data_IF_955398851902
#
_entry.id   IF_955398851902
#
_cell.length_a   1.000
_cell.length_b   1.000
_cell.length_c   1.000
_cell.angle_alpha   90.00
_cell.angle_beta   90.00
_cell.angle_gamma   90.00
#
_symmetry.space_group_name_H-M   'P 1'
#
loop_
_entity.id
_entity.type
_entity.pdbx_description
1 polymer ?
#
# COMPACT_ATOMS: atom_id res chain seq x y z
N UNK A 1 31.14 -6.88 4.34
CA UNK A 1 31.54 -5.81 3.38
C UNK A 1 30.52 -5.88 2.40
N UNK A 2 29.88 -4.68 2.12
CA UNK A 2 28.95 -4.20 0.84
C UNK A 2 29.53 -3.36 -0.11
N UNK A 3 29.31 -4.34 -1.45
CA UNK A 3 29.53 -3.58 -2.85
C UNK A 3 28.63 -2.66 -3.41
N UNK A 4 28.91 -1.89 -3.51
CA UNK A 4 27.90 -0.28 -4.05
C UNK A 4 27.50 -0.94 -5.82
N UNK A 5 26.50 -1.80 -5.99
CA UNK A 5 26.29 -2.19 -7.04
C UNK A 5 24.77 -1.40 -7.54
N UNK A 6 25.40 -0.41 -8.89
CA UNK A 6 24.63 0.67 -9.37
C UNK A 6 23.81 -0.82 -10.27
N UNK A 7 22.21 -0.36 -10.63
CA UNK A 7 21.82 -1.47 -11.62
C UNK A 7 22.68 -1.54 -13.22
N UNK A 8 23.85 -1.40 -13.62
CA UNK A 8 24.50 -1.21 -14.47
C UNK A 8 25.34 -2.06 -14.06
N UNK A 9 25.43 -3.48 -14.89
CA UNK A 9 26.33 -5.00 -14.56
C UNK A 9 27.93 -4.46 -14.56
N UNK A 10 28.18 -3.25 -15.63
CA UNK A 10 29.48 -2.99 -15.34
C UNK A 10 30.36 -2.25 -14.36
N UNK A 11 29.30 -1.67 -13.11
CA UNK A 11 29.68 -1.27 -12.15
C UNK A 11 29.93 -2.32 -10.86
N UNK A 12 29.55 -3.02 -11.33
CA UNK A 12 29.69 -4.42 -10.01
C UNK A 12 31.12 -4.99 -10.07
N UNK A 13 31.75 -4.62 -9.60
CA UNK A 13 33.38 -5.01 -8.77
C UNK A 13 33.29 -6.65 -8.97
N UNK A 14 32.42 -6.88 -8.00
CA UNK A 14 32.51 -8.50 -8.02
C UNK A 14 32.00 -9.91 -9.46
N UNK A 15 31.01 -8.95 -10.62
CA UNK A 15 31.23 -9.26 -11.82
C UNK A 15 32.21 -8.89 -12.35
N UNK A 16 33.10 -7.78 -12.53
CA UNK A 16 34.26 -7.73 -13.31
C UNK A 16 35.40 -8.36 -12.47
N UNK A 17 35.44 -8.91 -11.28
CA UNK A 17 36.53 -10.31 -11.12
C UNK A 17 36.25 -11.14 -12.30
N UNK A 18 34.77 -11.96 -12.69
CA UNK A 18 34.89 -12.47 -12.98
C UNK A 18 35.93 -12.57 -14.75
N UNK A 19 35.78 -11.29 -15.20
CA UNK A 19 36.29 -11.03 -16.52
C UNK A 19 37.84 -10.54 -16.42
N UNK A 20 38.34 -10.09 -15.22
CA UNK A 20 39.61 -9.86 -14.72
C UNK A 20 40.14 -10.96 -13.73
N UNK A 21 41.18 -11.89 -13.80
CA UNK A 21 41.57 -12.74 -12.94
C UNK A 21 42.67 -12.19 -11.94
N UNK A 22 43.17 -11.21 -12.62
CA UNK A 22 44.43 -10.70 -11.89
C UNK A 22 44.26 -9.30 -10.77
N UNK A 23 42.78 -9.14 -10.48
CA UNK A 23 42.17 -8.49 -9.58
C UNK A 23 41.52 -7.01 -10.71
N UNK A 24 40.35 -6.52 -9.38
CA UNK A 24 40.41 -5.08 -10.26
C UNK A 24 40.34 -4.36 -8.97
N UNK A 25 40.97 -3.20 -9.25
CA UNK A 25 41.08 -2.05 -8.18
C UNK A 25 39.61 -1.58 -7.97
N UNK A 26 39.79 -1.49 -6.53
CA UNK A 26 38.84 -0.94 -5.90
C UNK A 26 39.10 0.01 -4.75
N UNK A 27 37.82 1.38 -4.55
CA UNK A 27 38.36 1.82 -3.17
C UNK A 27 37.39 1.35 -1.85
N UNK A 28 37.72 1.83 -1.00
CA UNK A 28 37.03 0.72 -0.15
C UNK A 28 37.13 2.05 1.36
N UNK A 29 36.57 1.71 2.14
CA UNK A 29 35.89 1.99 3.68
C UNK A 29 35.97 1.16 4.43
N UNK A 30 37.21 1.50 5.82
CA UNK A 30 37.52 1.04 7.21
C UNK A 30 36.31 1.31 8.03
N UNK A 31 35.94 0.80 9.03
CA UNK A 31 36.01 1.15 10.69
C UNK A 31 36.78 1.63 11.15
N UNK A 32 36.70 1.76 12.47
CA UNK A 32 37.52 2.13 13.76
C UNK A 32 38.49 0.93 14.25
N UNK A 33 37.78 0.08 13.47
CA UNK A 33 38.68 -1.82 13.70
C UNK A 33 39.46 -2.22 12.73
N UNK A 34 39.55 -1.01 11.72
CA UNK A 34 40.10 -1.82 10.37
C UNK A 34 39.44 -2.37 9.56
N UNK A 35 38.39 -2.80 9.61
CA UNK A 35 37.80 -3.99 8.85
C UNK A 35 36.88 -3.18 8.09
N UNK A 36 37.20 -3.73 6.66
CA UNK A 36 36.48 -3.10 5.37
C UNK A 36 34.50 -3.29 5.29
N UNK A 37 34.47 -2.89 5.33
CA UNK A 37 32.63 -2.08 5.40
C UNK A 37 32.27 -1.67 4.67
N UNK A 38 32.57 -0.98 3.26
CA UNK A 38 32.15 -0.30 2.33
C UNK A 38 33.22 -0.33 1.42
N UNK A 39 32.13 -1.05 -0.28
CA UNK A 39 33.95 -0.86 -1.47
C UNK A 39 33.27 -0.20 -2.62
N UNK A 40 34.02 -0.24 -3.35
CA UNK A 40 33.24 0.83 -4.68
C UNK A 40 33.72 0.97 -5.89
N UNK A 41 33.14 1.20 -7.26
CA UNK A 41 34.81 1.13 -8.22
C UNK A 41 35.54 2.76 -8.65
N UNK A 42 34.76 3.96 -7.76
CA UNK A 42 34.91 5.31 -7.71
C UNK A 42 35.15 5.69 -5.96
N UNK A 43 36.17 6.36 -6.13
CA UNK A 43 36.26 7.65 -4.49
C UNK A 43 35.05 8.06 -4.29
N UNK A 44 34.20 8.61 -5.34
CA UNK A 44 33.12 8.70 -4.89
C UNK A 44 31.75 7.69 -4.46
N UNK A 45 31.88 6.23 -4.15
CA UNK A 45 31.29 5.46 -4.03
C UNK A 45 30.13 5.85 -3.03
N UNK A 46 28.88 5.53 -3.03
CA UNK A 46 27.73 5.63 -2.38
C UNK A 46 28.12 4.85 -0.94
N UNK A 47 27.94 5.14 0.33
CA UNK A 47 28.04 4.03 1.30
C UNK A 47 26.65 3.17 1.41
N UNK A 48 26.76 1.79 1.53
CA UNK A 48 25.75 1.15 1.95
C UNK A 48 25.32 1.24 3.19
N UNK A 49 24.16 1.35 3.19
CA UNK A 49 23.05 1.83 4.55
C UNK A 49 23.49 0.27 5.18
N UNK A 50 23.85 0.74 6.91
CA UNK A 50 24.14 -0.67 7.89
C UNK A 50 22.84 -1.32 7.80
N UNK A 51 21.63 -0.35 7.94
CA UNK A 51 20.34 -0.84 8.22
C UNK A 51 19.69 -1.26 6.82
N UNK A 52 18.81 -1.77 6.54
CA UNK A 52 17.75 -2.12 5.58
C UNK A 52 16.11 -1.56 5.78
N UNK A 53 15.59 -1.39 4.66
CA UNK A 53 14.01 -0.29 5.25
C UNK A 53 13.37 -1.24 5.75
N UNK A 54 13.49 -2.69 6.14
CA UNK A 54 12.93 -3.25 6.89
C UNK A 54 13.26 -3.64 8.76
N UNK A 55 14.02 -2.91 8.67
CA UNK A 55 14.55 -2.41 10.14
C UNK A 55 14.26 -0.85 10.63
N UNK A 56 13.46 -0.27 9.51
CA UNK A 56 12.66 0.70 10.07
C UNK A 56 11.62 0.63 10.31
N UNK A 57 11.37 -0.51 9.87
CA UNK A 57 9.93 -1.09 10.33
C UNK A 57 9.31 -1.41 11.87
N UNK A 58 8.35 -1.24 12.86
CA UNK A 58 8.53 -1.74 14.19
C UNK A 58 8.51 -3.30 14.43
N UNK A 59 9.14 -3.68 15.19
CA UNK A 59 9.42 -5.18 15.35
C UNK A 59 7.76 -5.76 15.54
N UNK A 60 6.92 -4.86 16.24
CA UNK A 60 5.51 -5.29 16.33
C UNK A 60 4.92 -5.67 14.88
N UNK A 61 4.84 -4.68 13.64
CA UNK A 61 4.32 -4.76 12.50
C UNK A 61 5.45 -5.31 11.66
N UNK A 62 6.19 -6.30 11.98
CA UNK A 62 7.09 -6.99 11.42
C UNK A 62 6.27 -8.58 11.41
N UNK A 63 6.16 -8.98 9.88
CA UNK A 63 5.88 -10.62 9.58
C UNK A 63 4.34 -11.16 10.48
N UNK A 64 3.79 -12.14 9.73
CA UNK A 64 2.90 -12.86 9.95
C UNK A 64 3.22 -13.54 11.31
N UNK A 65 2.33 -13.69 12.45
CA UNK A 65 2.45 -14.40 13.54
C UNK A 65 1.64 -15.67 13.87
N UNK A 66 1.75 -16.61 14.43
CA UNK A 66 1.07 -17.55 14.43
C UNK A 66 0.65 -17.91 15.98
N UNK A 67 -0.23 -18.15 16.88
CA UNK A 67 -0.41 -18.37 18.10
C UNK A 67 -1.55 -19.87 17.57
N UNK A 68 -2.20 -20.24 18.46
CA UNK A 68 -3.33 -21.66 18.30
C UNK A 68 -3.88 -21.22 19.89
N UNK A 69 -5.27 -21.07 19.51
CA UNK A 69 -6.22 -20.80 20.91
C UNK A 69 -7.11 -21.54 21.35
N UNK A 70 -7.64 -21.60 22.35
CA UNK A 70 -8.65 -22.90 22.25
C UNK A 70 -10.12 -22.81 21.47
N UNK A 71 -10.54 -21.60 20.94
CA UNK A 71 -11.56 -21.26 19.67
C UNK A 71 -10.76 -22.34 18.35
N UNK A 72 -9.42 -21.97 18.21
CA UNK A 72 -8.74 -22.59 16.96
C UNK A 72 -8.86 -24.19 17.31
N UNK A 73 -8.30 -24.46 18.49
CA UNK A 73 -8.98 -26.23 18.44
C UNK A 73 -10.24 -26.75 18.19
N UNK A 74 -11.16 -25.91 18.96
CA UNK A 74 -12.73 -26.54 19.01
C UNK A 74 -13.11 -26.61 17.31
N UNK A 75 -12.78 -25.33 16.26
CA UNK A 75 -12.88 -25.17 15.22
C UNK A 75 -12.27 -26.32 14.27
N UNK A 76 -11.09 -26.96 14.62
CA UNK A 76 -9.81 -27.67 14.07
C UNK A 76 -10.68 -29.10 14.19
N UNK A 77 -11.29 -29.60 15.55
CA UNK A 77 -12.04 -30.89 16.27
C UNK A 77 -13.47 -30.73 14.99
N UNK A 78 -14.30 -29.73 15.01
CA UNK A 78 -15.37 -29.69 14.17
C UNK A 78 -15.11 -30.18 12.78
N UNK A 79 -13.78 -29.64 12.27
CA UNK A 79 -13.61 -30.41 10.96
C UNK A 79 -12.74 -30.99 10.77
N UNK A 80 -12.98 -32.19 11.49
CA UNK A 80 -12.60 -33.40 11.93
C UNK A 80 -10.55 -33.78 11.82
N UNK A 81 -10.26 -32.71 12.18
CA UNK A 81 -8.97 -33.26 11.68
C UNK A 81 -8.27 -34.37 13.27
N UNK A 82 -7.89 -34.96 12.96
CA UNK A 82 -6.72 -36.21 13.55
C UNK A 82 -7.14 -35.85 15.27
N UNK A 83 -7.14 -36.72 16.18
CA UNK A 83 -7.08 -36.31 17.37
C UNK A 83 -5.64 -35.98 17.73
N UNK A 84 -4.79 -36.97 17.27
CA UNK A 84 -3.12 -36.89 17.33
C UNK A 84 -2.30 -35.92 16.96
N UNK A 85 -3.11 -34.62 15.84
CA UNK A 85 -2.74 -33.89 15.58
C UNK A 85 -3.13 -33.08 16.31
N UNK A 86 -4.38 -32.98 16.95
CA UNK A 86 -5.07 -32.06 18.09
C UNK A 86 -3.82 -32.10 19.12
N UNK A 87 -3.77 -33.23 20.12
CA UNK A 87 -3.21 -33.41 21.27
C UNK A 87 -1.55 -32.41 21.24
N UNK A 88 -0.92 -32.47 19.95
CA UNK A 88 0.25 -31.53 19.60
C UNK A 88 0.34 -30.21 19.09
N UNK A 89 -0.85 -30.00 18.86
CA UNK A 89 -1.14 -28.54 18.17
C UNK A 89 -1.53 -27.63 19.68
N UNK A 90 -2.30 -28.60 21.07
CA UNK A 90 -2.63 -28.15 21.99
C UNK A 90 -1.06 -28.11 23.17
N UNK A 91 -0.39 -28.59 22.63
CA UNK A 91 0.60 -28.27 23.40
C UNK A 91 1.60 -27.37 22.95
N UNK A 92 1.18 -26.49 21.61
CA UNK A 92 1.70 -25.41 21.27
C UNK A 92 0.65 -23.67 22.16
N UNK A 93 -0.37 -24.22 22.16
CA UNK A 93 -0.84 -22.98 23.20
C UNK A 93 -0.29 -21.53 23.99
N UNK A 94 -0.61 -21.06 23.78
CA UNK A 94 -0.21 -19.60 24.67
C UNK A 94 1.05 -19.36 23.84
N UNK A 95 1.39 -19.65 22.79
CA UNK A 95 2.97 -19.64 22.33
C UNK A 95 2.50 -18.54 20.59
N UNK A 96 2.95 -17.84 21.17
CA UNK A 96 3.58 -16.78 19.72
C UNK A 96 5.04 -17.33 18.74
N UNK A 97 4.62 -18.01 18.12
CA UNK A 97 5.50 -17.93 16.45
C UNK A 97 5.68 -17.30 15.59
N UNK A 98 6.94 -17.35 15.24
CA UNK A 98 6.91 -16.52 13.84
C UNK A 98 7.35 -17.40 12.70
N UNK A 99 6.52 -17.19 11.47
CA UNK A 99 6.30 -18.12 10.46
C UNK A 99 7.11 -19.61 10.28
N UNK A 100 8.34 -18.72 9.85
CA UNK A 100 9.63 -20.11 9.60
C UNK A 100 9.13 -21.02 10.84
N UNK A 101 9.48 -20.67 11.86
CA UNK A 101 9.34 -21.18 13.28
C UNK A 101 7.67 -22.55 13.22
N UNK A 102 6.85 -21.40 12.90
CA UNK A 102 5.39 -22.39 13.30
C UNK A 102 5.62 -23.36 12.23
N UNK A 103 5.82 -22.81 10.77
CA UNK A 103 5.67 -23.57 9.59
C UNK A 103 6.22 -25.78 10.12
N UNK A 104 7.85 -25.52 10.43
CA UNK A 104 8.52 -26.46 10.78
C UNK A 104 8.30 -27.08 11.84
N UNK A 105 7.37 -26.65 13.04
CA UNK A 105 7.07 -26.66 13.91
C UNK A 105 5.37 -28.07 13.42
N UNK A 106 4.86 -27.68 12.33
CA UNK A 106 3.81 -28.01 11.79
C UNK A 106 4.60 -29.47 10.94
N UNK A 107 5.21 -29.09 10.12
CA UNK A 107 5.51 -30.07 9.04
C UNK A 107 6.41 -31.15 9.93
N UNK A 108 7.28 -31.23 11.40
CA UNK A 108 6.85 -32.19 12.29
C UNK A 108 5.97 -32.72 12.76
N UNK A 109 4.33 -32.18 12.95
CA UNK A 109 3.48 -32.66 13.40
C UNK A 109 2.76 -33.82 12.64
N UNK A 110 2.46 -32.57 11.17
CA UNK A 110 2.00 -33.54 10.17
C UNK A 110 2.94 -34.68 9.48
N UNK A 111 3.80 -34.96 9.76
CA UNK A 111 5.02 -35.99 9.46
C UNK A 111 4.72 -36.55 7.52
N UNK A 112 4.46 -35.29 6.79
CA UNK A 112 3.90 -35.32 5.28
C UNK A 112 2.48 -36.38 5.35
N UNK A 113 1.53 -35.85 5.86
CA UNK A 113 0.29 -36.16 5.98
C UNK A 113 -0.65 -34.79 5.33
N UNK A 114 -1.83 -34.88 4.75
CA UNK A 114 -2.91 -34.07 3.64
C UNK A 114 -2.30 -32.77 3.83
N UNK A 115 -2.68 -32.01 2.91
CA UNK A 115 -2.27 -31.12 2.49
C UNK A 115 -3.64 -29.61 2.65
N UNK A 116 -4.08 -30.67 2.99
CA UNK A 116 -5.99 -29.89 3.62
C UNK A 116 -5.37 -29.41 4.78
N UNK A 117 -5.46 -30.13 5.74
CA UNK A 117 -5.15 -30.12 7.21
C UNK A 117 -4.12 -29.06 7.25
N UNK A 118 -2.97 -29.20 6.35
CA UNK A 118 -2.15 -28.08 6.46
C UNK A 118 -2.42 -26.50 6.52
N UNK A 119 -3.33 -26.54 5.30
CA UNK A 119 -4.03 -25.13 5.02
C UNK A 119 -5.04 -24.68 5.84
N UNK A 120 -6.00 -25.82 6.63
CA UNK A 120 -6.68 -25.41 7.73
C UNK A 120 -6.25 -25.02 9.09
N UNK A 121 -4.76 -25.70 9.61
CA UNK A 121 -4.33 -25.10 11.03
C UNK A 121 -3.68 -24.03 10.46
N UNK A 122 -3.20 -23.80 9.02
CA UNK A 122 -2.63 -21.92 8.97
C UNK A 122 -3.70 -21.58 9.21
N UNK A 123 -4.67 -21.72 8.53
CA UNK A 123 -6.14 -20.59 8.42
C UNK A 123 -6.42 -20.02 9.83
N UNK A 124 -6.42 -20.97 11.06
CA UNK A 124 -6.68 -21.15 12.27
C UNK A 124 -5.91 -19.63 13.03
N UNK A 125 -4.79 -20.50 13.25
CA UNK A 125 -3.65 -20.52 13.83
C UNK A 125 -3.08 -19.45 13.92
N UNK A 126 -3.26 -18.63 12.24
CA UNK A 126 -3.02 -17.21 11.43
C UNK A 126 -3.97 -16.01 12.30
N UNK A 127 -2.72 -15.07 12.68
CA UNK A 127 -2.57 -13.71 12.95
C UNK A 127 -3.04 -13.05 11.54
N UNK A 128 -4.19 -12.84 11.32
CA UNK A 128 -4.17 -11.71 10.20
C UNK A 128 -4.81 -10.66 10.20
N UNK A 129 -4.39 -9.64 9.38
CA UNK A 129 -4.71 -8.32 9.08
C UNK A 129 -6.20 -7.96 8.70
N UNK A 130 -6.62 -7.28 8.51
CA UNK A 130 -8.31 -6.76 8.06
C UNK A 130 -8.27 -7.00 6.58
N UNK A 131 -7.53 -6.84 5.90
CA UNK A 131 -7.25 -7.22 4.23
C UNK A 131 -6.86 -8.24 4.30
N UNK A 132 -5.91 -8.98 5.12
CA UNK A 132 -5.62 -10.67 4.70
C UNK A 132 -7.09 -11.41 4.90
N UNK A 133 -7.52 -11.48 5.86
CA UNK A 133 -9.22 -11.70 6.43
C UNK A 133 -9.92 -11.27 5.17
N UNK A 134 -10.19 -10.59 4.72
CA UNK A 134 -11.07 -10.20 3.41
C UNK A 134 -10.91 -10.79 2.19
N UNK A 135 -9.52 -10.41 1.28
CA UNK A 135 -8.97 -10.56 0.71
C UNK A 135 -8.27 -12.29 0.10
N UNK A 136 -8.15 -12.66 1.60
CA UNK A 136 -7.22 -14.05 1.57
C UNK A 136 -5.73 -13.91 1.38
N UNK A 137 -5.28 -14.98 1.21
CA UNK A 137 -3.62 -15.26 1.39
C UNK A 137 -3.51 -16.38 0.58
N UNK A 138 -2.44 -16.25 -0.41
CA UNK A 138 -1.86 -17.78 -0.83
C UNK A 138 -1.27 -18.81 -0.63
N UNK A 139 -1.64 -18.93 0.81
CA UNK A 139 -1.47 -19.71 1.70
C UNK A 139 -2.29 -20.86 2.40
N UNK A 140 -3.35 -20.15 2.95
CA UNK A 140 -4.56 -20.67 4.11
C UNK A 140 -6.16 -20.70 3.22
N UNK A 141 -6.09 -19.39 2.55
CA UNK A 141 -7.39 -19.38 2.21
C UNK A 141 -7.83 -18.21 1.17
N UNK A 142 -9.08 -18.23 -0.05
CA UNK A 142 -9.10 -17.29 -0.31
C UNK A 142 -9.74 -16.09 -0.50
N UNK A 143 -9.97 -15.22 -1.12
CA UNK A 143 -10.67 -13.92 -0.64
C UNK A 143 -12.00 -14.34 -0.31
N UNK A 144 -12.68 -13.60 -0.04
CA UNK A 144 -14.20 -13.08 0.36
C UNK A 144 -14.95 -12.28 -0.21
N UNK A 145 -14.19 -11.43 -1.07
CA UNK A 145 -14.89 -10.34 -2.14
C UNK A 145 -14.37 -10.97 -3.50
N UNK A 146 -15.29 -9.99 -4.59
CA UNK A 146 -15.17 -10.26 -5.87
C UNK A 146 -15.57 -9.02 -6.26
N UNK A 147 -14.86 -8.48 -7.68
CA UNK A 147 -15.14 -7.17 -8.60
C UNK A 147 -15.10 -7.89 -9.59
N UNK A 148 -16.33 -7.15 -10.18
CA UNK A 148 -17.31 -7.04 -11.37
C UNK A 148 -16.48 -5.73 -11.84
N UNK A 149 -16.51 -5.83 -13.48
CA UNK A 149 -16.33 -4.48 -14.28
C UNK A 149 -17.06 -3.29 -14.00
N UNK A 150 -16.65 -2.50 -14.21
CA UNK A 150 -17.24 -1.09 -14.06
C UNK A 150 -18.40 -0.65 -15.35
N UNK A 151 -19.06 -0.46 -15.69
CA UNK A 151 -19.42 -0.42 -17.46
C UNK A 151 -19.64 1.43 -16.92
N UNK A 152 -19.76 2.27 -18.25
CA UNK A 152 -20.27 3.58 -18.18
C UNK A 152 -22.08 3.57 -18.17
N UNK A 153 -22.40 4.16 -17.43
CA UNK A 153 -23.76 4.58 -17.30
C UNK A 153 -24.60 4.62 -18.58
N UNK A 154 -25.70 4.53 -18.77
CA UNK A 154 -25.85 4.31 -20.56
C UNK A 154 -26.57 5.76 -20.74
N UNK A 155 -26.45 6.83 -19.98
CA UNK A 155 -26.88 8.19 -20.08
C UNK A 155 -25.71 8.60 -21.05
N UNK A 156 -24.96 8.25 -20.83
CA UNK A 156 -23.70 9.13 -21.66
C UNK A 156 -23.62 8.62 -23.14
N UNK A 157 -22.82 9.71 -23.69
CA UNK A 157 -22.64 9.72 -24.78
C UNK A 157 -21.20 8.55 -25.44
N UNK A 158 -21.13 7.72 -25.89
CA UNK A 158 -19.76 7.16 -25.72
C UNK A 158 -18.61 7.74 -26.36
N UNK A 159 -19.46 8.50 -27.35
CA UNK A 159 -18.08 9.26 -28.57
C UNK A 159 -17.46 10.59 -27.78
N UNK A 160 -18.08 11.07 -25.91
CA UNK A 160 -17.26 12.09 -25.49
C UNK A 160 -16.59 11.87 -24.63
N UNK A 161 -16.36 10.61 -24.15
CA UNK A 161 -15.55 9.77 -22.70
C UNK A 161 -14.21 10.46 -22.91
N UNK A 162 -13.44 10.46 -23.78
CA UNK A 162 -12.50 10.75 -23.83
C UNK A 162 -11.66 11.80 -24.29
N UNK A 163 -10.38 11.91 -23.36
CA UNK A 163 -9.70 13.34 -23.83
C UNK A 163 -8.78 12.62 -25.29
N UNK A 164 -8.27 13.90 -25.40
CA UNK A 164 -6.71 13.30 -26.76
C UNK A 164 -6.22 12.56 -26.38
N UNK A 165 -5.51 11.80 -27.07
CA UNK A 165 -4.33 11.00 -26.74
C UNK A 165 -3.09 12.05 -27.01
N UNK A 166 -2.16 11.90 -25.69
CA UNK A 166 -1.17 12.15 -25.92
C UNK A 166 -0.06 11.94 -24.87
N UNK A 167 1.40 11.82 -24.79
CA UNK A 167 2.28 11.96 -24.02
C UNK A 167 2.25 12.63 -23.21
N UNK A 168 2.54 11.68 -21.34
CA UNK A 168 2.65 12.66 -20.58
C UNK A 168 3.19 13.14 -19.52
N UNK A 169 3.43 14.31 -18.78
CA UNK A 169 4.48 14.44 -18.52
C UNK A 169 5.64 13.10 -17.76
N UNK A 170 6.91 13.28 -18.26
CA UNK A 170 7.44 12.53 -17.64
C UNK A 170 8.18 13.32 -16.47
N UNK A 171 7.88 11.76 -15.21
CA UNK A 171 8.02 12.38 -13.65
C UNK A 171 9.41 11.22 -13.56
N UNK A 172 10.07 12.02 -12.24
CA UNK A 172 11.57 11.07 -11.76
C UNK A 172 10.79 9.46 -11.07
N UNK A 173 11.77 8.95 -11.14
CA UNK A 173 11.72 8.20 -10.35
C UNK A 173 12.39 8.24 -8.81
N UNK A 174 11.76 7.22 -8.17
CA UNK A 174 11.98 7.14 -6.64
C UNK A 174 13.26 6.92 -6.56
N UNK A 175 14.20 7.43 -5.91
CA UNK A 175 16.04 7.25 -5.76
C UNK A 175 15.91 7.40 -3.72
N UNK A 176 16.55 6.50 -3.23
CA UNK A 176 16.64 5.95 -1.85
C UNK A 176 17.45 7.18 -1.42
N UNK A 177 18.13 7.97 -2.38
CA UNK A 177 18.89 9.01 -1.78
C UNK A 177 18.28 10.20 -1.50
N UNK A 178 17.03 10.43 -1.67
CA UNK A 178 15.68 11.43 -0.64
C UNK A 178 15.46 10.99 0.27
N UNK A 179 16.46 10.29 0.73
CA UNK A 179 16.43 9.71 2.13
C UNK A 179 15.17 10.55 3.70
N UNK A 180 15.10 11.83 3.22
CA UNK A 180 14.54 13.15 4.10
C UNK A 180 13.11 12.86 3.80
N UNK A 181 12.70 12.15 2.81
CA UNK A 181 11.09 12.05 2.21
C UNK A 181 10.57 10.90 2.55
N UNK A 182 11.59 9.82 2.83
CA UNK A 182 11.05 8.77 3.43
C UNK A 182 11.09 8.22 4.74
N UNK A 183 12.28 9.28 5.78
CA UNK A 183 12.38 9.04 7.00
C UNK A 183 11.66 9.94 7.62
N UNK A 184 10.89 10.26 9.30
CA UNK A 184 10.69 10.63 9.81
C UNK A 184 12.22 11.91 10.10
N UNK A 185 12.11 13.58 10.30
CA UNK A 185 13.00 14.41 10.35
C UNK A 185 12.38 14.89 11.41
N UNK A 186 13.20 15.53 12.55
CA UNK A 186 13.24 16.06 13.78
C UNK A 186 13.99 17.63 13.03
N UNK A 187 14.53 17.89 12.28
CA UNK A 187 15.33 19.28 11.70
C UNK A 187 14.86 19.22 10.19
N UNK A 188 15.09 20.36 9.83
CA UNK A 188 14.80 21.08 8.67
C UNK A 188 16.60 21.20 8.20
N UNK A 189 17.23 21.40 9.50
CA UNK A 189 18.85 21.87 8.64
C UNK A 189 19.31 21.11 7.79
N UNK A 190 19.87 20.67 6.70
CA UNK A 190 20.86 19.94 5.94
C UNK A 190 21.58 19.22 7.04
N UNK A 191 22.54 19.74 7.80
CA UNK A 191 23.40 19.01 8.39
C UNK A 191 22.91 18.02 9.44
N UNK A 192 21.67 17.97 9.80
CA UNK A 192 21.07 17.24 10.55
C UNK A 192 20.10 16.63 10.52
N UNK A 193 19.79 16.23 9.09
CA UNK A 193 19.26 15.38 8.19
C UNK A 193 19.36 14.00 8.76
N UNK A 194 18.03 12.95 9.41
CA UNK A 194 18.49 12.30 9.65
C UNK A 194 18.33 11.42 7.82
N UNK A 195 19.49 9.90 8.23
CA UNK A 195 19.22 9.09 6.64
C UNK A 195 19.07 7.97 7.40
N UNK A 196 19.59 6.57 6.52
CA UNK A 196 18.89 5.52 7.00
C UNK A 196 20.06 4.45 7.49
N UNK A 197 21.15 5.10 8.26
CA UNK A 197 21.94 4.50 9.56
C UNK A 197 21.25 5.45 11.12
N UNK A 198 20.67 6.21 10.76
CA UNK A 198 20.06 6.77 12.13
C UNK A 198 18.96 5.85 12.82
N UNK A 199 18.50 6.26 13.97
CA UNK A 199 17.61 5.64 15.12
C UNK A 199 16.18 6.50 14.64
N UNK A 200 15.82 6.41 13.05
CA UNK A 200 15.01 6.82 12.97
C UNK A 200 13.60 5.92 12.27
N UNK A 201 12.39 6.44 12.25
CA UNK A 201 11.34 5.77 11.77
C UNK A 201 11.04 6.12 10.41
N UNK A 202 10.12 5.06 9.60
CA UNK A 202 9.96 5.43 8.27
C UNK A 202 8.19 6.45 8.56
N UNK A 203 8.50 7.14 7.20
CA UNK A 203 6.79 7.91 7.53
C UNK A 203 6.16 7.17 7.21
N UNK A 204 5.91 6.15 5.99
CA UNK A 204 4.84 4.82 5.41
C UNK A 204 4.67 5.39 4.03
N UNK A 205 3.48 5.22 4.00
CA UNK A 205 2.75 5.31 2.41
C UNK A 205 3.17 6.06 2.25
N UNK A 206 3.91 6.14 0.52
CA UNK A 206 3.64 7.13 -0.68
C UNK A 206 2.61 7.43 -0.78
N UNK A 207 1.85 8.65 -0.59
CA UNK A 207 1.03 9.25 -1.07
C UNK A 207 0.79 10.45 -2.52
N UNK A 208 0.28 10.97 -3.14
CA UNK A 208 0.20 11.88 -4.29
C UNK A 208 -1.19 12.69 -3.86
N UNK A 209 -0.79 13.83 -3.62
CA UNK A 209 -1.58 15.21 -3.84
C UNK A 209 -2.33 14.97 -5.34
N UNK A 210 -3.75 15.33 -5.03
CA UNK A 210 -4.56 15.60 -6.20
C UNK A 210 -3.66 16.78 -6.88
N UNK A 211 -3.84 16.94 -8.39
CA UNK A 211 -3.69 18.13 -8.69
C UNK A 211 -4.95 18.35 -9.76
N UNK A 212 -5.03 19.61 -10.41
CA UNK A 212 -6.26 19.94 -11.53
C UNK A 212 -6.20 19.23 -12.36
N UNK A 213 -5.31 18.43 -13.31
CA UNK A 213 -5.40 17.57 -14.06
C UNK A 213 -5.44 18.77 -15.62
N UNK A 214 -4.87 19.55 -15.46
CA UNK A 214 -5.15 20.42 -16.97
C UNK A 214 -3.67 20.61 -17.64
N UNK A 215 -2.59 20.70 -16.86
CA UNK A 215 -1.34 20.20 -17.51
C UNK A 215 -0.88 19.03 -17.35
N UNK A 216 -0.88 17.82 -17.70
CA UNK A 216 -0.76 15.82 -17.90
C UNK A 216 0.16 15.91 -19.18
N UNK A 217 -0.21 16.65 -20.20
CA UNK A 217 0.74 16.43 -21.13
C UNK A 217 2.27 16.68 -21.04
N UNK A 218 3.24 15.76 -21.77
CA UNK A 218 4.49 16.42 -22.10
C UNK A 218 4.88 17.85 -23.03
N UNK A 219 5.77 19.13 -22.22
CA UNK A 219 5.34 19.98 -23.11
C UNK A 219 6.21 20.12 -24.31
N UNK A 220 6.86 20.40 -25.47
CA UNK A 220 6.96 19.91 -26.79
C UNK A 220 8.52 20.25 -26.73
N UNK A 221 8.96 21.20 -26.06
CA UNK A 221 10.23 21.74 -26.21
C UNK A 221 11.04 20.63 -25.39
N UNK A 222 10.94 19.62 -24.48
CA UNK A 222 11.19 18.55 -24.06
C UNK A 222 11.45 17.68 -24.38
N UNK A 223 10.94 17.13 -25.89
CA UNK A 223 11.21 15.94 -26.69
C UNK A 223 11.93 16.13 -27.46
N UNK A 224 12.57 17.07 -27.63
CA UNK A 224 13.76 16.85 -28.87
C UNK A 224 14.76 15.88 -27.71
N UNK A 225 15.07 16.15 -26.94
CA UNK A 225 16.26 15.89 -25.74
C UNK A 225 15.89 14.01 -25.33
N UNK A 226 14.69 13.66 -25.82
CA UNK A 226 14.08 12.80 -24.50
C UNK A 226 13.81 11.61 -26.07
N UNK A 227 14.44 10.85 -26.93
CA UNK A 227 14.54 9.99 -28.45
C UNK A 227 13.09 8.74 -27.73
N UNK A 228 13.19 8.27 -26.62
CA UNK A 228 13.13 6.85 -25.99
C UNK A 228 11.65 6.92 -25.32
N UNK A 229 10.74 7.82 -24.98
CA UNK A 229 9.98 8.18 -24.77
C UNK A 229 8.54 7.65 -25.15
N UNK A 230 8.00 7.06 -25.38
CA UNK A 230 7.19 6.32 -26.76
C UNK A 230 5.52 6.60 -25.95
N UNK A 231 4.98 6.00 -24.71
CA UNK A 231 3.88 6.15 -24.64
C UNK A 231 2.93 6.85 -24.87
N UNK A 232 2.26 6.88 -25.49
CA UNK A 232 0.85 7.62 -25.68
C UNK A 232 -0.03 7.12 -24.46
N UNK A 233 -1.21 7.97 -23.79
CA UNK A 233 -2.48 7.82 -22.89
C UNK A 233 -3.47 8.62 -23.59
N UNK A 234 -4.52 7.50 -23.85
CA UNK A 234 -6.01 8.88 -23.75
C UNK A 234 -7.02 8.17 -22.95
N UNK A 235 -6.83 9.51 -21.81
CA UNK A 235 -7.31 9.38 -20.48
C UNK A 235 -9.07 9.65 -20.78
N UNK A 236 -9.68 9.48 -19.42
CA UNK A 236 -10.85 9.26 -19.21
C UNK A 236 -11.66 11.34 -18.81
N UNK A 237 -12.21 11.41 -20.02
CA UNK A 237 -12.81 13.20 -19.19
C UNK A 237 -13.49 12.80 -18.28
N UNK A 238 -12.97 14.27 -17.32
CA UNK A 238 -13.77 14.37 -16.58
C UNK A 238 -15.59 14.19 -16.54
N UNK A 239 -16.27 13.94 -15.37
CA UNK A 239 -17.59 13.78 -15.47
C UNK A 239 -18.55 12.95 -15.52
N UNK A 240 -17.60 11.38 -16.25
CA UNK A 240 -17.85 10.44 -16.60
C UNK A 240 -18.23 9.23 -15.27
N UNK A 241 -19.61 8.69 -15.53
CA UNK A 241 -20.10 7.78 -14.16
C UNK A 241 -19.81 6.64 -15.06
N UNK A 242 -19.55 5.42 -14.23
CA UNK A 242 -19.46 4.23 -14.17
C UNK A 242 -19.64 3.39 -13.08
N UNK A 243 -20.70 1.93 -13.47
CA UNK A 243 -21.22 1.33 -12.26
C UNK A 243 -20.66 -0.12 -12.54
N UNK A 244 -20.27 -0.74 -11.23
CA UNK A 244 -19.39 -2.04 -11.38
C UNK A 244 -20.34 -2.80 -9.85
N UNK A 245 -20.10 -4.06 -9.67
CA UNK A 245 -20.66 -4.50 -8.52
C UNK A 245 -19.19 -4.74 -7.39
N UNK A 246 -19.42 -5.00 -6.82
CA UNK A 246 -18.60 -5.83 -5.39
C UNK A 246 -19.57 -6.76 -5.00
N UNK A 247 -19.50 -7.99 -4.93
CA UNK A 247 -19.65 -9.01 -3.67
C UNK A 247 -19.02 -9.45 -3.19
N UNK A 248 -19.38 -9.87 -2.18
CA UNK A 248 -18.77 -10.43 -0.69
C UNK A 248 -19.69 -11.37 -0.05
N UNK A 249 -19.22 -12.74 0.96
CA UNK A 249 -19.66 -13.59 1.38
C UNK A 249 -18.94 -13.72 3.04
N UNK A 250 -20.22 -13.84 3.78
CA UNK A 250 -20.22 -14.15 4.85
C UNK A 250 -19.31 -12.87 5.56
N UNK A 251 -18.89 -11.75 5.35
CA UNK A 251 -18.32 -11.05 5.60
C UNK A 251 -18.70 -10.51 7.27
N UNK A 252 -17.97 -10.10 8.26
CA UNK A 252 -18.53 -9.75 9.69
C UNK A 252 -18.68 -8.42 9.65
N UNK A 253 -19.57 -7.67 11.10
CA UNK A 253 -19.43 -6.14 10.42
C UNK A 253 -18.63 -5.33 10.32
N UNK A 254 -17.87 -5.75 10.92
CA UNK A 254 -16.22 -5.05 11.39
C UNK A 254 -15.61 -5.14 9.91
N UNK A 255 -15.72 -6.47 9.35
CA UNK A 255 -15.22 -6.44 7.70
C UNK A 255 -15.82 -6.06 6.78
N UNK A 256 -17.16 -6.02 7.27
CA UNK A 256 -17.96 -5.05 5.89
C UNK A 256 -17.60 -3.71 5.98
N UNK A 257 -17.82 -3.33 7.71
CA UNK A 257 -17.64 -2.15 7.43
C UNK A 257 -15.78 -0.82 6.90
N UNK A 258 -15.23 -2.50 7.40
CA UNK A 258 -13.76 -2.23 6.44
C UNK A 258 -13.78 -1.93 5.08
N UNK A 259 -14.58 -2.47 4.05
CA UNK A 259 -14.71 -2.48 3.14
C UNK A 259 -15.43 -0.95 2.35
N UNK A 260 -16.67 -1.32 3.19
CA UNK A 260 -17.37 0.10 3.26
C UNK A 260 -16.70 1.90 3.44
N UNK A 261 -15.84 1.60 4.51
CA UNK A 261 -15.12 2.67 4.88
C UNK A 261 -13.90 3.11 4.14
N UNK A 262 -13.17 2.01 3.50
CA UNK A 262 -12.08 1.81 2.28
C UNK A 262 -12.89 2.87 0.97
N UNK A 263 -14.07 1.83 0.52
CA UNK A 263 -14.56 2.81 -0.51
C UNK A 263 -15.82 4.04 -0.49
N UNK A 264 -16.09 4.69 0.63
CA UNK A 264 -16.63 5.35 0.76
C UNK A 264 -16.20 6.42 1.52
N UNK A 265 -15.31 7.59 0.98
CA UNK A 265 -14.28 8.44 1.35
C UNK A 265 -15.14 9.63 2.41
N UNK A 266 -14.79 10.27 3.44
CA UNK A 266 -15.51 11.62 3.52
C UNK A 266 -15.97 12.64 2.72
N UNK A 267 -16.63 13.64 3.06
CA UNK A 267 -17.32 15.18 1.93
C UNK A 267 -15.71 15.41 1.40
N UNK A 268 -16.26 15.62 -0.36
CA UNK A 268 -15.07 16.24 -0.69
C UNK A 268 -13.49 15.31 -0.70
N UNK A 269 -13.39 14.44 -0.26
CA UNK A 269 -12.23 13.70 -0.55
C UNK A 269 -12.41 12.37 -1.79
N UNK A 270 -11.54 12.57 -2.58
CA UNK A 270 -11.63 11.48 -3.84
C UNK A 270 -10.57 10.06 -3.61
N UNK A 271 -10.90 9.26 -4.30
CA UNK A 271 -9.67 8.52 -5.01
C UNK A 271 -8.95 8.68 -5.86
N UNK A 272 -7.85 7.65 -5.94
CA UNK A 272 -6.85 7.90 -6.94
C UNK A 272 -6.75 6.65 -7.45
N UNK A 273 -7.00 6.34 -8.66
CA UNK A 273 -6.26 4.94 -9.65
C UNK A 273 -5.77 5.44 -10.65
N UNK A 274 -4.90 4.13 -11.02
CA UNK A 274 -4.11 4.42 -12.84
C UNK A 274 -2.38 5.05 -11.95
N UNK A 275 -2.13 4.89 -13.28
CA UNK A 275 -0.68 5.53 -13.43
C UNK A 275 -0.71 7.01 -13.55
N UNK A 276 -1.56 7.58 -13.91
CA UNK A 276 -1.30 9.03 -14.04
C UNK A 276 -2.15 9.94 -12.99
N UNK A 277 -1.95 9.36 -11.61
CA UNK A 277 -1.78 10.27 -10.33
C UNK A 277 -0.87 11.08 -9.99
N UNK A 278 0.14 11.14 -10.83
CA UNK A 278 1.27 12.69 -9.96
C UNK A 278 1.22 13.77 -10.78
N UNK A 279 0.12 13.26 -12.34
CA UNK A 279 -0.27 14.49 -13.53
C UNK A 279 -1.29 14.89 -12.93
N UNK A 280 -1.95 14.41 -11.90
CA UNK A 280 -3.50 14.64 -11.93
C UNK A 280 -4.49 14.00 -12.45
N UNK A 281 -4.50 12.97 -13.40
CA UNK A 281 -5.48 12.02 -13.98
C UNK A 281 -5.95 10.56 -12.67
N UNK A 282 -6.85 10.58 -13.28
CA UNK A 282 -7.50 9.49 -12.12
C UNK A 282 -8.06 9.81 -10.74
N UNK A 283 -8.65 11.19 -10.54
CA UNK A 283 -9.45 11.41 -9.22
C UNK A 283 -10.53 10.70 -9.56
N UNK A 284 -11.07 9.89 -8.69
CA UNK A 284 -12.58 9.08 -8.64
C UNK A 284 -13.45 9.21 -7.49
N UNK A 285 -14.70 9.29 -7.23
CA UNK A 285 -15.73 9.38 -6.66
C UNK A 285 -16.65 8.17 -6.41
N UNK A 286 -16.08 7.58 -5.82
CA UNK A 286 -16.81 6.14 -5.15
C UNK A 286 -17.99 6.22 -4.49
N UNK A 287 -19.46 6.04 -4.95
CA UNK A 287 -20.63 6.19 -4.22
C UNK A 287 -20.94 4.82 -4.00
N UNK A 288 -21.14 4.08 -2.87
CA UNK A 288 -20.96 2.83 -2.53
C UNK A 288 -22.62 2.60 -2.43
N UNK A 289 -23.24 1.58 -2.89
CA UNK A 289 -24.80 1.47 -2.69
C UNK A 289 -24.80 -0.22 -1.70
N UNK A 290 -25.15 -0.54 -0.28
CA UNK A 290 -25.35 -1.70 -0.28
C UNK A 290 -26.31 -2.35 -0.17
N UNK A 291 -26.32 -3.99 -0.49
CA UNK A 291 -27.38 -4.80 -0.35
C UNK A 291 -27.26 -6.11 0.11
N UNK A 292 -27.63 -6.01 1.12
CA UNK A 292 -27.99 -7.63 2.38
C UNK A 292 -28.55 -8.74 1.48
N UNK A 293 -27.86 -9.78 1.03
CA UNK A 293 -28.66 -10.88 0.49
C UNK A 293 -29.85 -11.33 1.32
N UNK A 294 -30.56 -11.86 1.39
CA UNK A 294 -31.69 -12.54 2.46
C UNK A 294 -32.35 -13.90 1.88
N UNK A 295 -30.92 -15.04 2.38
CA UNK A 295 -31.09 -16.40 1.67
C UNK A 295 -32.35 -16.81 1.69
N UNK A 296 -32.56 -17.02 2.75
CA UNK A 296 -34.04 -17.74 2.92
C UNK A 296 -35.00 -16.99 1.73
N UNK A 297 -35.17 -15.90 1.54
CA UNK A 297 -36.22 -14.92 0.84
C UNK A 297 -35.53 -15.33 -0.39
N UNK A 298 -34.70 -14.96 -0.89
CA UNK A 298 -34.02 -15.27 -2.33
C UNK A 298 -34.54 -17.03 -2.54
N UNK A 299 -34.50 -17.90 -1.67
CA UNK A 299 -34.33 -19.62 -2.16
C UNK A 299 -36.36 -19.78 -2.04
N UNK A 300 -37.22 -18.48 -1.96
CA UNK A 300 -38.67 -18.84 -1.53
C UNK A 300 -39.33 -18.23 -2.93
N UNK A 301 -38.84 -16.73 -3.31
CA UNK A 301 -38.41 -15.95 -4.47
C UNK A 301 -37.86 -16.04 -5.20
N UNK A 302 -38.01 -15.90 -6.59
CA UNK A 302 -36.77 -15.95 -7.92
C UNK A 302 -36.76 -14.49 -7.79
N UNK A 303 -37.64 -13.56 -7.68
CA UNK A 303 -37.44 -12.02 -7.74
C UNK A 303 -37.48 -11.36 -6.77
N UNK A 304 -37.15 -11.53 -5.75
CA UNK A 304 -37.05 -10.39 -4.31
C UNK A 304 -36.18 -9.67 -4.34
N UNK A 305 -34.78 -10.62 -4.64
CA UNK A 305 -33.61 -9.92 -5.02
C UNK A 305 -33.61 -8.63 -5.88
N UNK A 306 -33.96 -9.20 -6.63
CA UNK A 306 -33.73 -7.92 -7.99
C UNK A 306 -34.97 -7.01 -8.12
N UNK A 307 -36.09 -7.56 -6.97
CA UNK A 307 -36.76 -5.87 -6.86
C UNK A 307 -36.50 -4.98 -5.72
N UNK A 308 -35.91 -5.81 -4.64
CA UNK A 308 -35.31 -5.54 -3.98
C UNK A 308 -33.88 -4.00 -3.96
N UNK A 309 -32.93 -4.78 -4.95
CA UNK A 309 -31.91 -3.80 -5.21
C UNK A 309 -32.09 -3.01 -6.00
N UNK A 310 -33.55 -2.96 -6.40
CA UNK A 310 -33.93 -1.82 -7.88
C UNK A 310 -34.89 -0.78 -6.66
N UNK A 311 -34.99 -0.69 -5.47
CA UNK A 311 -35.84 0.00 -4.60
C UNK A 311 -35.55 0.25 -3.42
N UNK A 312 -34.01 -0.24 -2.77
CA UNK A 312 -33.71 -0.07 -1.54
C UNK A 312 -32.68 0.01 -0.97
N UNK A 313 -31.46 0.69 -0.77
CA UNK A 313 -30.16 0.50 0.20
C UNK A 313 -29.98 0.07 1.79
N UNK A 314 -29.32 -0.64 2.13
CA UNK A 314 -29.32 -0.80 3.40
C UNK A 314 -28.28 -0.22 3.73
N UNK A 315 -28.33 0.73 5.27
CA UNK A 315 -27.64 1.18 5.81
C UNK A 315 -26.42 1.22 6.24
N UNK A 316 -25.37 1.98 5.36
CA UNK A 316 -23.87 1.44 5.96
C UNK A 316 -23.63 1.83 7.28
N UNK A 317 -23.67 2.95 7.83
CA UNK A 317 -23.92 3.37 9.08
C UNK A 317 -22.91 2.81 10.24
N UNK A 318 -23.98 1.59 10.57
CA UNK A 318 -24.03 0.99 11.30
C UNK A 318 -22.41 -0.22 10.94
N UNK A 319 -22.20 -0.32 10.35
CA UNK A 319 -20.78 -1.91 9.60
C UNK A 319 -19.36 -0.45 9.65
N UNK A 320 -19.87 0.41 9.25
CA UNK A 320 -18.62 1.76 9.20
C UNK A 320 -18.40 2.05 10.72
N UNK A 321 -19.58 2.52 11.78
CA UNK A 321 -19.09 2.52 13.24
C UNK A 321 -18.76 1.44 13.94
N UNK A 322 -19.02 -0.30 13.42
CA UNK A 322 -18.20 -1.30 14.01
C UNK A 322 -16.90 -1.20 13.97
N UNK A 323 -16.42 -0.75 12.49
CA UNK A 323 -15.17 -1.08 12.15
C UNK A 323 -14.70 -0.03 13.04
N UNK A 324 -14.58 1.29 12.81
CA UNK A 324 -14.14 2.29 13.73
C UNK A 324 -13.84 2.18 15.07
N UNK A 325 -14.80 1.79 15.74
CA UNK A 325 -14.73 1.53 16.88
C UNK A 325 -13.77 0.26 17.33
N UNK A 326 -13.65 -0.72 16.24
CA UNK A 326 -12.65 -1.92 16.39
C UNK A 326 -11.13 -1.13 16.46
N UNK A 327 -11.27 -0.72 15.37
CA UNK A 327 -9.65 0.29 15.12
C UNK A 327 -9.22 1.00 15.85
N UNK A 328 -10.22 2.03 16.68
CA UNK A 328 -9.79 2.83 17.79
C UNK A 328 -9.10 1.93 18.93
N UNK A 329 -10.24 0.79 19.03
CA UNK A 329 -9.82 -0.03 20.26
C UNK A 329 -8.75 -0.60 20.01
N UNK A 330 -7.78 -1.19 19.39
CA UNK A 330 -6.95 -1.99 18.63
C UNK A 330 -5.93 -0.80 18.85
N UNK A 331 -6.00 0.26 18.34
CA UNK A 331 -4.54 1.53 18.57
C UNK A 331 -4.87 2.10 20.29
N UNK A 332 -5.42 1.86 21.05
CA UNK A 332 -6.10 2.58 21.69
C UNK A 332 -6.44 3.89 22.65
N UNK A 333 -6.87 4.39 21.77
CA UNK A 333 -8.00 5.32 21.72
C UNK A 333 -9.53 4.82 21.79
N UNK A 334 -10.40 5.71 22.88
CA UNK A 334 -11.73 5.04 23.24
C UNK A 334 -12.25 6.12 22.73
N UNK A 335 -12.30 7.19 22.23
CA UNK A 335 -13.19 8.09 22.05
C UNK A 335 -12.69 9.24 20.74
N UNK A 336 -13.85 8.88 19.81
CA UNK A 336 -13.36 9.56 18.40
C UNK A 336 -14.07 9.12 17.17
N UNK A 337 -13.67 9.97 16.07
CA UNK A 337 -13.83 9.63 14.95
C UNK A 337 -12.64 9.05 14.08
N UNK A 338 -12.79 8.16 13.60
CA UNK A 338 -10.95 7.06 12.82
C UNK A 338 -10.76 8.41 12.05
N UNK A 339 -11.37 8.73 11.50
CA UNK A 339 -11.20 9.76 10.32
C UNK A 339 -10.62 11.44 11.55
N UNK A 340 -10.53 11.68 12.63
CA UNK A 340 -9.75 12.12 13.19
C UNK A 340 -8.47 11.93 14.05
N UNK A 341 -7.90 10.48 13.61
CA UNK A 341 -6.89 10.23 14.57
C UNK A 341 -6.01 10.82 13.41
N UNK A 342 -4.83 10.95 13.93
CA UNK A 342 -3.28 11.68 13.49
C UNK A 342 -3.29 11.25 12.30
N UNK A 343 -3.11 10.20 12.03
CA UNK A 343 -2.36 9.28 10.70
C UNK A 343 -3.68 9.70 9.53
N UNK A 344 -5.17 9.34 10.14
CA UNK A 344 -6.10 9.47 9.06
C UNK A 344 -7.02 10.73 8.42
N UNK A 345 -6.31 11.68 10.06
CA UNK A 345 -6.99 12.98 9.03
C UNK A 345 -5.85 14.00 8.35
N UNK A 346 -4.30 13.29 8.62
CA UNK A 346 -3.14 13.52 7.10
C UNK A 346 -3.52 13.07 5.99
N UNK A 347 -4.25 11.64 5.78
CA UNK A 347 -4.84 11.25 4.47
C UNK A 347 -6.00 11.90 4.10
N UNK A 348 -6.82 12.32 4.76
CA UNK A 348 -7.82 13.02 4.67
C UNK A 348 -7.57 14.60 3.49
N UNK A 349 -6.70 14.91 4.79
CA UNK A 349 -6.12 16.29 4.02
C UNK A 349 -5.78 15.80 2.59
N UNK A 350 -4.97 14.99 2.28
CA UNK A 350 -4.61 14.74 1.13
C UNK A 350 -5.22 14.07 -0.19
N UNK A 351 -6.25 14.00 0.44
CA UNK A 351 -7.60 13.08 -0.51
C UNK A 351 -8.49 14.34 -0.68
N UNK A 352 -8.82 15.15 -0.43
CA UNK A 352 -9.73 16.60 0.07
C UNK A 352 -9.47 16.96 -1.81
N UNK A 353 -10.35 16.60 -2.76
CA UNK A 353 -9.70 17.48 -4.09
C UNK A 353 -10.31 18.57 -3.89
N UNK A 354 -10.81 19.49 -3.21
CA UNK A 354 -11.40 20.51 -3.70
C UNK A 354 -10.09 21.66 -2.66
N UNK A 355 -9.38 21.12 -1.81
CA UNK A 355 -7.82 21.83 -1.60
C UNK A 355 -7.31 22.61 -2.58
N UNK A 356 -7.25 21.55 -3.59
CA UNK A 356 -6.21 21.65 -4.95
C UNK A 356 -6.90 22.47 -6.15
N UNK A 357 -8.15 23.29 -5.72
CA UNK A 357 -8.95 24.03 -6.57
C UNK A 357 -8.27 25.06 -6.47
N UNK A 358 -7.87 25.70 -5.43
CA UNK A 358 -7.12 27.26 -4.71
C UNK A 358 -5.83 27.28 -5.43
N UNK A 359 -5.91 28.15 -6.24
CA UNK A 359 -4.50 28.56 -6.87
C UNK A 359 -3.30 28.45 -5.63
N UNK A 360 -3.83 29.21 -4.44
CA UNK A 360 -2.52 29.07 -3.44
C UNK A 360 -1.95 27.52 -2.83
N UNK A 361 -2.95 26.87 -3.04
CA UNK A 361 -2.71 25.67 -1.82
C UNK A 361 -2.14 24.49 -3.75
N UNK A 362 -2.55 24.95 -4.61
CA UNK A 362 -1.61 24.33 -5.58
C UNK A 362 -0.06 25.07 -6.28
N UNK A 363 0.31 25.70 -5.55
CA UNK A 363 1.31 25.97 -5.32
C UNK A 363 2.22 25.28 -3.98
N UNK A 364 1.62 25.53 -3.37
CA UNK A 364 2.20 24.66 -1.74
C UNK A 364 2.11 22.70 -1.98
N UNK A 365 1.58 22.32 -3.28
CA UNK A 365 1.54 20.60 -3.45
C UNK A 365 1.94 20.81 -4.61
N UNK A 366 2.67 21.63 -5.79
CA UNK A 366 2.96 21.08 -6.65
C UNK A 366 4.23 20.25 -6.48
N UNK A 367 4.90 19.51 -7.94
CA UNK A 367 6.29 18.70 -7.66
C UNK A 367 7.19 19.54 -7.55
N UNK A 368 7.96 18.98 -6.98
CA UNK A 368 9.72 19.64 -7.32
C UNK A 368 9.91 19.47 -8.53
N UNK A 369 10.75 20.12 -8.88
CA UNK A 369 11.54 20.52 -10.75
C UNK A 369 13.01 20.22 -10.35
N UNK A 370 13.51 19.54 -11.49
CA UNK A 370 15.07 19.01 -11.17
C UNK A 370 15.52 20.35 -13.08
N UNK A 371 14.66 20.43 -13.61
CA UNK A 371 15.04 21.46 -14.79
C UNK A 371 14.60 22.72 -14.56
N UNK A 372 15.30 23.55 -14.75
CA UNK A 372 15.07 25.17 -14.84
C UNK A 372 16.11 26.23 -14.42
N UNK A 373 16.60 27.00 -15.09
CA UNK A 373 17.70 27.92 -15.57
C UNK A 373 18.59 27.80 -14.97
N UNK A 374 19.00 27.58 -13.21
CA UNK A 374 19.66 26.94 -12.71
C UNK A 374 18.85 26.46 -11.17
N UNK A 375 17.94 25.73 -10.86
CA UNK A 375 17.48 25.57 -10.00
C UNK A 375 17.31 23.77 -10.09
N UNK A 376 17.87 22.82 -9.32
CA UNK A 376 17.88 21.63 -9.01
C UNK A 376 17.17 21.94 -7.31
N UNK A 377 16.06 21.83 -7.33
CA UNK A 377 14.85 21.94 -6.29
C UNK A 377 15.13 20.68 -5.08
N UNK A 378 15.85 19.62 -5.58
CA UNK A 378 16.20 18.50 -4.52
C UNK A 378 17.62 18.43 -4.06
N UNK A 379 18.45 19.17 -4.10
CA UNK A 379 19.74 20.07 -4.03
C UNK A 379 19.77 20.27 -2.48
N UNK A 380 18.42 21.24 -2.27
CA UNK A 380 18.16 21.75 -0.62
C UNK A 380 17.71 20.63 0.11
N UNK A 381 17.50 19.72 -0.47
CA UNK A 381 16.44 18.39 0.72
C UNK A 381 15.86 18.84 1.33
N UNK A 382 14.78 19.69 1.07
CA UNK A 382 13.63 20.16 1.94
C UNK A 382 13.49 18.74 2.42
N UNK A 383 12.71 18.67 3.68
CA UNK A 383 11.57 18.36 4.21
C UNK A 383 10.32 18.25 3.83
N UNK A 384 9.75 17.02 3.49
CA UNK A 384 8.11 17.90 3.22
C UNK A 384 7.27 18.02 4.06
N UNK A 385 6.42 18.52 4.65
CA UNK A 385 5.66 19.14 5.84
C UNK A 385 4.43 17.93 6.21
N UNK A 386 4.11 18.12 6.79
CA UNK A 386 2.53 17.58 7.58
C UNK A 386 1.73 17.73 6.27
N UNK A 387 0.72 17.14 6.13
CA UNK A 387 -0.87 17.29 5.08
C UNK A 387 -1.33 18.92 5.55
N UNK A 388 -1.61 18.40 7.10
CA UNK A 388 -2.14 19.65 7.83
C UNK A 388 -1.70 20.89 7.65
N UNK A 389 -0.35 20.89 7.35
CA UNK A 389 0.30 22.67 7.17
C UNK A 389 0.10 23.23 6.24
N UNK A 390 -0.79 22.46 5.05
CA UNK A 390 -1.12 22.68 3.80
C UNK A 390 -2.64 23.70 3.79
N UNK A 391 -3.13 24.05 5.02
CA UNK A 391 -4.19 24.48 5.32
C UNK A 391 -3.72 26.10 5.51
N UNK A 392 -5.19 26.61 5.02
CA UNK A 392 -5.10 27.89 5.80
C UNK A 392 -5.83 27.86 6.71
#
# INVERSE_FOLDING_TARGET
MKNQSLNSKDANLLKQLEKSPNGVPCFYIVDDAGEVVSFGHTGMFRLAYEKTIGEHVPENLRFMRYEITPDDIEQLRDADVPSEIIEKLEGLEKKIFFKNEFHEKLDNILKGRDQEYRSLILKHAGKYDIAQAIFGNTEAFSGRVFFEDAFMSAEQNPKDVLLDTNIPQILGTPKPTTFQHYLVQESDDLKNLSHYNDNTSIRGNKMYWHQPGKDWVERRDDMRSKKNITTKITPVKEGNRFQGRIRFENLSEVELGALLFALELPEGCFHKLGMGKPIGLGSVEIRPKLHISDRRKRYENLFYEWEKENSETDDTSKYKKEFEQYVLQQIGESNGELWKTDRLYELKIMLNFRLVQSAENRNKVRYMQIEGKNKNEYKERPVLPKPSRIRN
#
